data_IF_139398811808
#
_entry.id   IF_139398811808
#
_cell.length_a   1.000
_cell.length_b   1.000
_cell.length_c   1.000
_cell.angle_alpha   90.00
_cell.angle_beta   90.00
_cell.angle_gamma   90.00
#
_symmetry.space_group_name_H-M   'P 1'
#
loop_
_entity.id
_entity.type
_entity.pdbx_description
1 polymer ?
#
# COMPACT_ATOMS: atom_id res chain seq x y z
N UNK A 1 27.80 10.58 -16.27
CA UNK A 1 26.89 11.48 -15.99
C UNK A 1 25.27 10.93 -16.61
N UNK A 2 24.75 10.38 -15.76
CA UNK A 2 23.23 9.80 -16.43
C UNK A 2 22.50 10.92 -16.34
N UNK A 3 21.43 11.43 -17.50
CA UNK A 3 20.64 12.63 -17.16
C UNK A 3 19.73 11.85 -16.27
N UNK A 4 19.39 12.31 -15.27
CA UNK A 4 18.19 12.26 -13.96
C UNK A 4 16.81 12.26 -14.95
N UNK A 5 16.32 10.88 -15.27
CA UNK A 5 15.07 11.15 -16.18
C UNK A 5 14.04 12.16 -15.32
N UNK A 6 13.54 13.25 -16.31
CA UNK A 6 12.42 14.00 -15.52
C UNK A 6 11.07 13.05 -15.35
N UNK A 7 11.08 13.45 -13.91
CA UNK A 7 9.99 13.05 -13.25
C UNK A 7 8.70 12.52 -13.77
N UNK A 8 7.83 11.36 -14.56
CA UNK A 8 6.66 11.29 -15.15
C UNK A 8 5.55 11.85 -14.58
N UNK A 9 5.14 12.94 -15.28
CA UNK A 9 3.79 13.68 -14.92
C UNK A 9 2.50 12.76 -14.44
N UNK A 10 1.59 13.03 -14.33
CA UNK A 10 -0.10 11.87 -14.39
C UNK A 10 -0.21 11.91 -15.12
N UNK A 11 -0.55 12.58 -16.41
CA UNK A 11 -0.52 12.41 -17.79
C UNK A 11 0.36 10.89 -18.65
N UNK A 12 1.71 11.46 -18.08
CA UNK A 12 2.39 9.88 -18.70
C UNK A 12 2.18 9.03 -18.05
N UNK A 13 2.25 8.79 -16.78
CA UNK A 13 1.50 7.34 -16.02
C UNK A 13 -0.03 6.75 -16.55
N UNK A 14 -0.65 7.97 -17.07
CA UNK A 14 -1.61 7.59 -17.69
C UNK A 14 -1.94 6.62 -19.16
N UNK A 15 -0.99 7.72 -19.53
CA UNK A 15 -0.79 7.24 -21.11
C UNK A 15 -0.22 5.62 -21.11
N UNK A 16 0.80 5.81 -20.33
CA UNK A 16 1.52 4.26 -19.93
C UNK A 16 1.14 3.42 -19.45
N UNK A 17 -0.12 3.54 -18.89
CA UNK A 17 -1.13 2.49 -18.60
C UNK A 17 -2.44 2.31 -19.52
N UNK A 18 -2.19 3.04 -20.52
CA UNK A 18 -3.02 2.87 -21.85
C UNK A 18 -2.27 2.08 -22.56
N UNK A 19 -1.07 2.82 -23.28
CA UNK A 19 -0.34 2.00 -24.48
C UNK A 19 0.67 1.07 -24.34
N UNK A 20 1.56 1.48 -22.76
CA UNK A 20 2.74 0.45 -22.22
C UNK A 20 2.63 0.28 -21.65
N UNK A 21 1.92 -0.73 -21.04
CA UNK A 21 1.31 -1.32 -19.63
C UNK A 21 2.46 -2.54 -19.00
N UNK A 22 3.01 -2.48 -20.01
CA UNK A 22 4.26 -3.85 -19.67
C UNK A 22 5.37 -2.99 -18.61
N UNK A 23 5.58 -1.74 -18.65
CA UNK A 23 6.41 -0.86 -18.26
C UNK A 23 6.12 -0.62 -16.80
N UNK A 24 5.13 -0.84 -16.26
CA UNK A 24 4.87 -0.95 -14.88
C UNK A 24 5.79 -2.28 -14.30
N UNK A 25 5.55 -3.50 -14.77
CA UNK A 25 6.10 -4.78 -14.79
C UNK A 25 8.13 -4.27 -14.77
N UNK A 26 8.39 -3.42 -15.48
CA UNK A 26 9.86 -3.14 -16.00
C UNK A 26 10.05 -2.23 -14.99
N UNK A 27 9.50 -0.94 -14.41
CA UNK A 27 9.55 -0.37 -13.81
C UNK A 27 9.85 -1.06 -12.25
N UNK A 28 8.82 -2.13 -11.86
CA UNK A 28 9.02 -2.70 -10.41
C UNK A 28 10.19 -3.62 -10.33
N UNK A 29 10.69 -4.26 -11.81
CA UNK A 29 12.06 -4.84 -11.61
C UNK A 29 13.56 -4.23 -11.44
N UNK A 30 13.53 -3.22 -12.32
CA UNK A 30 14.14 -2.00 -12.21
C UNK A 30 14.62 -1.39 -11.09
N UNK A 31 13.29 -1.41 -10.15
CA UNK A 31 13.44 -0.18 -9.05
C UNK A 31 14.71 -0.83 -8.16
N UNK A 32 15.53 0.21 -7.65
CA UNK A 32 16.64 0.15 -6.71
C UNK A 32 16.05 0.26 -5.27
N UNK A 33 16.18 -1.11 -4.51
CA UNK A 33 15.39 -1.27 -3.48
C UNK A 33 16.58 -1.03 -2.13
N UNK A 34 16.25 -0.86 -0.70
CA UNK A 34 17.06 -0.92 0.16
C UNK A 34 16.95 -2.02 1.36
N UNK A 35 17.54 -1.64 1.94
CA UNK A 35 17.72 -2.94 3.65
C UNK A 35 16.48 -2.46 3.81
N UNK A 36 15.73 -3.48 4.69
CA UNK A 36 14.04 -3.14 5.25
C UNK A 36 14.66 -1.86 6.68
N UNK A 37 15.81 -2.27 7.44
CA UNK A 37 15.43 -1.47 8.29
C UNK A 37 16.87 -0.82 8.65
N UNK A 38 17.00 0.59 8.73
CA UNK A 38 18.19 1.06 9.10
C UNK A 38 18.86 0.61 10.18
N UNK A 39 20.00 1.69 10.40
CA UNK A 39 21.29 1.40 11.46
C UNK A 39 20.51 1.81 12.67
N UNK A 40 19.61 2.59 12.87
CA UNK A 40 19.07 3.68 14.16
C UNK A 40 17.16 2.48 13.97
N UNK A 41 17.75 1.47 13.89
CA UNK A 41 15.95 0.52 13.85
C UNK A 41 14.63 1.26 13.82
N UNK A 42 14.72 2.03 12.61
CA UNK A 42 13.30 2.50 12.79
C UNK A 42 12.97 2.85 11.49
N UNK A 43 11.48 2.71 11.35
CA UNK A 43 10.84 2.86 10.03
C UNK A 43 10.13 4.40 9.87
N UNK A 44 9.66 5.02 9.13
CA UNK A 44 8.47 6.19 8.98
C UNK A 44 8.41 5.35 7.52
N UNK A 45 7.21 4.92 7.50
CA UNK A 45 5.96 4.29 6.59
C UNK A 45 5.06 5.46 6.27
N UNK A 46 4.84 5.76 5.65
CA UNK A 46 3.58 6.95 4.88
C UNK A 46 2.47 6.01 4.73
N UNK A 47 1.54 5.98 5.08
CA UNK A 47 0.12 5.10 4.82
C UNK A 47 -0.68 5.65 3.51
N UNK A 48 -1.09 5.38 2.53
CA UNK A 48 -1.57 5.71 1.47
C UNK A 48 -2.97 4.61 1.00
N UNK A 49 -3.76 4.18 1.60
CA UNK A 49 -4.01 2.74 1.38
C UNK A 49 -5.77 3.35 1.63
N UNK A 50 -5.72 4.41 2.58
CA UNK A 50 -7.77 4.69 3.36
C UNK A 50 -8.61 5.14 1.96
N UNK A 51 -7.97 5.49 0.70
CA UNK A 51 -8.91 5.83 -0.45
C UNK A 51 -9.68 4.67 -1.12
N UNK A 52 -9.18 3.67 -0.95
CA UNK A 52 -9.37 2.24 -1.15
C UNK A 52 -10.56 1.85 -0.67
N UNK A 53 -10.77 2.12 0.72
CA UNK A 53 -11.75 1.56 1.75
C UNK A 53 -13.04 2.34 2.07
N UNK A 54 -12.41 3.77 0.88
CA UNK A 54 -13.59 4.57 1.21
C UNK A 54 -13.42 6.16 2.53
N UNK A 55 -12.42 6.12 3.10
CA UNK A 55 -11.66 6.64 4.12
C UNK A 55 -11.36 7.93 3.54
N UNK A 56 -11.93 8.83 2.37
CA UNK A 56 -11.31 10.02 2.08
C UNK A 56 -11.27 11.10 2.60
N UNK A 57 -11.68 11.05 3.90
CA UNK A 57 -11.76 12.37 4.89
C UNK A 57 -10.92 12.49 5.59
N UNK A 58 -10.29 13.51 5.67
CA UNK A 58 -9.13 14.17 7.85
C UNK A 58 -9.31 15.30 7.77
N UNK A 59 -9.55 15.39 9.48
CA UNK A 59 -9.86 15.84 10.02
C UNK A 59 -11.25 16.77 9.47
N UNK A 60 -11.57 18.32 9.44
CA UNK A 60 -12.96 18.51 8.89
C UNK A 60 -13.15 18.43 7.25
N UNK A 61 -11.69 17.87 7.02
CA UNK A 61 -12.38 18.13 5.21
C UNK A 61 -12.39 16.69 4.67
N UNK A 62 -13.80 16.51 4.12
CA UNK A 62 -14.38 15.37 4.06
C UNK A 62 -14.27 14.35 2.95
N UNK A 63 -13.48 15.18 2.00
CA UNK A 63 -12.82 14.91 0.76
C UNK A 63 -11.23 15.07 0.24
N UNK A 64 -10.20 14.92 1.45
CA UNK A 64 -9.23 15.84 1.75
C UNK A 64 -8.06 14.32 0.66
N UNK A 65 -8.85 13.10 0.51
CA UNK A 65 -7.43 12.66 0.04
C UNK A 65 -8.47 11.80 -1.60
N UNK A 66 -9.35 12.29 -1.97
CA UNK A 66 -10.41 12.18 -2.93
C UNK A 66 -9.90 12.28 -4.51
N UNK A 67 -9.18 13.22 -4.51
CA UNK A 67 -8.48 13.72 -5.54
C UNK A 67 -6.78 12.69 -5.56
N UNK A 68 -7.00 12.04 -7.00
CA UNK A 68 -6.06 10.95 -7.13
C UNK A 68 -4.80 11.94 -7.48
N UNK A 69 -4.75 12.84 -8.36
CA UNK A 69 -3.09 13.81 -8.64
C UNK A 69 -3.07 14.77 -7.60
N UNK A 70 -3.47 14.93 -6.52
CA UNK A 70 -3.13 15.63 -5.20
C UNK A 70 -2.57 14.34 -4.44
N UNK A 71 -3.54 13.43 -4.51
CA UNK A 71 -2.68 12.34 -3.51
C UNK A 71 -1.48 11.69 -3.99
N UNK A 72 -1.22 11.71 -4.99
CA UNK A 72 -0.07 11.37 -5.53
C UNK A 72 0.87 12.47 -5.96
N UNK A 73 0.67 13.66 -5.46
CA UNK A 73 1.86 14.63 -5.44
C UNK A 73 2.33 14.88 -4.20
N UNK A 74 1.35 14.39 -3.29
CA UNK A 74 1.66 14.72 -2.17
C UNK A 74 2.36 13.31 -0.97
N UNK A 75 2.25 12.42 -2.00
CA UNK A 75 2.97 10.95 -1.92
C UNK A 75 4.13 11.63 -2.40
N UNK A 76 4.36 11.53 -3.70
CA UNK A 76 5.86 11.95 -4.22
C UNK A 76 6.86 13.06 -3.46
N UNK A 77 6.02 14.31 -3.17
CA UNK A 77 6.76 15.19 -1.72
C UNK A 77 7.31 14.49 -0.71
N UNK A 78 5.85 13.64 0.28
CA UNK A 78 6.60 12.82 1.63
C UNK A 78 7.87 11.88 1.29
N UNK A 79 7.49 11.12 -0.35
CA UNK A 79 8.60 10.13 -0.30
C UNK A 79 10.26 10.99 -0.54
N UNK A 80 10.13 12.13 -0.65
CA UNK A 80 11.45 12.94 -1.39
C UNK A 80 11.69 13.57 0.04
N UNK A 81 11.49 13.51 1.25
CA UNK A 81 11.95 13.75 2.08
C UNK A 81 13.17 12.95 3.13
N UNK A 82 14.16 13.60 3.68
CA UNK A 82 14.72 12.64 4.56
C UNK A 82 14.05 11.94 5.65
N UNK A 83 14.71 10.85 6.05
CA UNK A 83 13.97 10.24 7.09
C UNK A 83 12.43 9.50 6.80
N UNK A 84 12.10 9.79 5.36
CA UNK A 84 10.55 8.90 4.95
C UNK A 84 11.09 7.54 3.74
N UNK A 85 10.77 6.03 4.80
CA UNK A 85 11.63 5.16 4.78
C UNK A 85 10.89 4.62 3.50
N UNK A 86 9.54 4.73 3.48
CA UNK A 86 8.68 3.82 2.37
C UNK A 86 7.13 4.26 2.43
N UNK A 87 6.38 3.49 1.94
CA UNK A 87 4.96 3.78 1.30
C UNK A 87 4.11 2.57 1.85
N UNK A 88 3.20 2.80 2.28
CA UNK A 88 1.92 1.66 2.42
C UNK A 88 1.04 1.76 1.31
N UNK A 89 0.89 1.12 0.25
CA UNK A 89 -0.26 1.64 -0.71
C UNK A 89 -1.55 1.00 -1.22
N UNK A 90 -2.37 1.09 -2.21
CA UNK A 90 -3.07 -0.23 -3.21
C UNK A 90 -2.43 0.03 -4.69
N UNK A 91 -2.55 -1.52 -5.07
CA UNK A 91 -1.67 -1.78 -6.24
C UNK A 91 -1.61 -0.70 -7.58
N UNK A 92 -2.62 0.21 -7.40
CA UNK A 92 -2.73 0.93 -8.26
C UNK A 92 -2.03 2.15 -7.71
N UNK A 93 -2.30 2.76 -6.44
CA UNK A 93 -0.87 4.10 -5.99
C UNK A 93 0.47 3.48 -6.29
N UNK A 94 0.50 2.23 -5.67
CA UNK A 94 2.24 2.11 -5.86
C UNK A 94 3.15 1.97 -7.22
N UNK A 95 1.99 1.52 -8.17
CA UNK A 95 2.14 1.31 -9.48
C UNK A 95 2.60 2.73 -10.49
N UNK A 96 1.65 3.56 -10.04
CA UNK A 96 1.99 4.97 -10.12
C UNK A 96 3.36 5.69 -9.62
N UNK A 97 3.29 5.71 -8.77
CA UNK A 97 4.89 5.59 -7.95
C UNK A 97 5.99 5.32 -8.12
N UNK A 98 5.55 3.92 -8.79
CA UNK A 98 6.79 3.30 -9.08
C UNK A 98 7.19 3.99 -10.49
N UNK A 99 6.82 4.24 -11.41
CA UNK A 99 6.32 4.88 -12.55
C UNK A 99 6.81 6.35 -12.69
N UNK A 100 6.74 7.18 -11.66
CA UNK A 100 6.94 8.42 -11.41
C UNK A 100 8.76 7.79 -10.94
N UNK A 101 8.99 7.19 -10.63
CA UNK A 101 10.74 6.66 -9.88
C UNK A 101 10.73 7.20 -8.68
N UNK A 102 9.31 7.38 -7.79
CA UNK A 102 9.35 7.93 -6.84
C UNK A 102 10.09 7.00 -5.49
N UNK A 103 9.72 5.31 -5.71
CA UNK A 103 10.28 4.22 -5.27
C UNK A 103 11.28 4.15 -4.83
N UNK A 104 12.23 4.80 -5.65
CA UNK A 104 13.81 4.49 -5.64
C UNK A 104 14.08 4.25 -3.85
N UNK A 105 15.01 3.22 -3.65
CA UNK A 105 15.47 3.61 -2.65
C UNK A 105 14.09 3.56 -1.37
N UNK A 106 13.52 3.38 -1.43
CA UNK A 106 12.29 3.32 -0.32
C UNK A 106 11.69 1.97 -0.62
N UNK A 107 11.05 1.92 1.11
CA UNK A 107 10.40 0.62 1.07
C UNK A 107 9.37 0.70 0.50
N UNK A 108 8.53 -0.39 -0.32
CA UNK A 108 7.05 -0.33 -0.80
C UNK A 108 6.27 -1.56 -0.25
N UNK A 109 4.85 -1.29 0.55
CA UNK A 109 4.26 -2.01 1.69
C UNK A 109 2.97 -1.94 0.70
N UNK A 110 2.14 -3.31 0.31
CA UNK A 110 1.30 -3.53 -0.48
C UNK A 110 -0.16 -4.09 0.56
N UNK A 111 -0.98 -3.40 0.42
CA UNK A 111 -2.25 -3.26 0.66
C UNK A 111 -2.60 -4.56 0.05
N UNK A 112 -3.33 -5.79 0.92
CA UNK A 112 -3.91 -7.01 1.54
C UNK A 112 -5.00 -7.20 1.13
N UNK A 113 -5.79 -6.19 2.15
CA UNK A 113 -7.00 -6.53 2.15
C UNK A 113 -7.63 -5.04 1.79
N UNK A 114 -8.56 -4.21 1.99
CA UNK A 114 -9.32 -3.33 2.60
C UNK A 114 -9.54 -3.36 3.82
N UNK A 115 -10.09 -4.11 4.74
CA UNK A 115 -10.67 -4.01 5.62
C UNK A 115 -12.12 -3.71 6.06
N UNK A 116 -12.72 -4.06 5.13
CA UNK A 116 -14.33 -3.57 4.98
C UNK A 116 -13.82 -2.23 3.45
N UNK A 117 -15.47 -2.06 3.09
CA UNK A 117 -15.47 -0.63 2.73
C UNK A 117 -16.43 -0.02 3.95
N UNK A 118 -15.99 1.15 4.34
CA UNK A 118 -16.28 2.07 5.39
C UNK A 118 -17.93 1.88 5.38
N UNK A 119 -18.69 1.89 6.46
CA UNK A 119 -20.45 2.06 6.09
C UNK A 119 -20.52 0.91 5.50
N UNK A 120 -20.29 -0.13 4.78
CA UNK A 120 -20.32 -1.06 4.38
C UNK A 120 -21.45 -2.31 5.48
N UNK A 121 -22.09 -3.03 4.77
CA UNK A 121 -22.99 -4.13 5.97
C UNK A 121 -21.72 -5.25 6.08
N UNK A 122 -21.06 -5.09 5.05
CA UNK A 122 -19.53 -6.68 4.96
C UNK A 122 -18.41 -5.83 5.94
N UNK A 123 -18.89 -4.82 6.61
CA UNK A 123 -17.30 -4.23 6.57
C UNK A 123 -16.52 -4.74 7.90
N UNK A 124 -16.71 -5.83 8.17
CA UNK A 124 -16.10 -6.73 9.15
C UNK A 124 -15.64 -8.15 7.80
N UNK A 125 -16.28 -8.40 7.02
CA UNK A 125 -15.54 -8.98 6.10
C UNK A 125 -14.19 -9.09 5.35
N UNK A 126 -13.05 -9.41 5.79
CA UNK A 126 -11.60 -9.17 5.46
C UNK A 126 -11.15 -9.80 4.02
N UNK A 127 -11.78 -10.44 3.08
CA UNK A 127 -11.37 -10.77 1.73
C UNK A 127 -10.11 -9.56 1.61
N UNK A 128 -9.41 -10.87 1.40
CA UNK A 128 -8.23 -10.11 0.39
C UNK A 128 -8.44 -9.45 -1.03
N UNK A 129 -8.46 -8.36 -1.45
CA UNK A 129 -9.18 -7.70 -2.47
C UNK A 129 -8.15 -7.11 -3.40
N UNK A 130 -6.56 -7.44 -2.65
CA UNK A 130 -6.06 -6.71 -3.68
C UNK A 130 -4.46 -7.40 -3.81
N UNK A 131 -3.24 -7.27 -2.90
CA UNK A 131 -2.41 -7.96 -3.00
C UNK A 131 -2.52 -9.75 -2.68
N UNK A 132 -2.19 -10.75 -3.15
CA UNK A 132 -1.61 -11.80 -2.49
C UNK A 132 -0.28 -11.66 -2.09
N UNK A 133 0.36 -12.78 -1.24
CA UNK A 133 1.77 -13.12 -0.74
C UNK A 133 2.39 -12.82 -1.69
N UNK A 134 1.95 -13.92 -3.31
CA UNK A 134 2.50 -14.36 -4.31
C UNK A 134 2.96 -12.90 -5.39
N UNK A 135 1.68 -12.33 -5.31
CA UNK A 135 2.02 -11.09 -6.14
C UNK A 135 2.58 -10.21 -5.45
N UNK A 136 3.14 -9.99 -4.32
CA UNK A 136 3.86 -9.14 -3.85
C UNK A 136 5.43 -9.22 -4.11
N UNK A 137 5.74 -10.69 -3.72
CA UNK A 137 6.83 -11.37 -3.89
C UNK A 137 7.21 -11.05 -5.47
N UNK A 138 6.35 -11.68 -6.44
CA UNK A 138 6.28 -11.45 -7.79
C UNK A 138 7.01 -10.31 -8.31
N UNK A 139 6.49 -8.72 -7.97
CA UNK A 139 6.97 -7.65 -8.08
C UNK A 139 7.84 -7.44 -7.67
N UNK A 140 8.41 -7.34 -6.31
CA UNK A 140 9.82 -7.30 -5.52
C UNK A 140 8.86 -6.36 -4.38
N UNK A 141 8.13 -6.04 -4.19
CA UNK A 141 7.57 -5.68 -2.64
C UNK A 141 8.21 -6.19 -1.60
N UNK A 142 8.11 -5.07 -0.51
CA UNK A 142 9.23 -5.23 0.95
C UNK A 142 8.33 -6.23 1.35
N UNK A 143 6.80 -5.98 2.04
CA UNK A 143 5.80 -6.76 3.20
C UNK A 143 4.40 -6.57 2.02
N UNK A 144 3.52 -7.23 2.98
CA UNK A 144 2.04 -6.93 2.95
C UNK A 144 1.25 -6.47 3.97
N UNK A 145 0.58 -5.94 3.50
CA UNK A 145 -0.07 -5.26 5.09
C UNK A 145 -1.76 -5.73 5.14
N UNK A 146 -2.11 -6.10 6.82
CA UNK A 146 -3.71 -6.05 6.15
C UNK A 146 -4.22 -5.67 7.53
N UNK A 147 -5.33 -4.96 7.18
CA UNK A 147 -5.91 -4.46 8.69
C UNK A 147 -7.17 -5.46 9.21
N UNK A 148 -7.02 -5.82 10.34
CA UNK A 148 -7.74 -6.95 11.24
C UNK A 148 -8.30 -6.08 12.07
N UNK A 149 -9.69 -6.35 11.76
CA UNK A 149 -10.87 -5.42 12.39
C UNK A 149 -11.29 -6.48 13.11
N UNK A 150 -11.61 -6.10 14.55
CA UNK A 150 -11.80 -7.17 16.09
C UNK A 150 -13.07 -6.45 16.37
N UNK A 151 -14.13 -7.58 16.27
CA UNK A 151 -15.34 -7.11 17.16
C UNK A 151 -15.94 -7.91 18.32
N UNK A 152 -15.92 -8.53 19.12
CA UNK A 152 -15.45 -9.07 19.96
C UNK A 152 -16.83 -10.15 20.28
N UNK A 153 -18.34 -9.33 19.80
CA UNK A 153 -19.32 -9.70 20.20
C UNK A 153 -20.22 -10.36 18.60
N UNK A 154 -19.31 -10.10 17.46
CA UNK A 154 -19.24 -10.36 16.30
C UNK A 154 -18.63 -11.66 15.74
N UNK A 155 -19.31 -12.56 15.12
CA UNK A 155 -18.93 -13.97 14.69
C UNK A 155 -17.99 -13.45 12.74
N UNK A 156 -17.95 -12.62 12.76
CA UNK A 156 -16.45 -11.95 11.38
C UNK A 156 -15.70 -12.05 12.10
N UNK A 157 -15.10 -11.88 13.17
CA UNK A 157 -14.16 -11.39 14.28
C UNK A 157 -13.19 -12.77 13.62
N UNK A 158 -13.82 -14.04 14.18
CA UNK A 158 -12.57 -15.41 14.15
C UNK A 158 -12.25 -15.69 12.62
N UNK A 159 -13.50 -15.71 11.30
CA UNK A 159 -12.51 -15.61 9.94
C UNK A 159 -11.50 -14.49 9.93
N UNK A 160 -11.60 -13.15 10.15
CA UNK A 160 -10.79 -12.23 9.90
C UNK A 160 -9.17 -12.42 10.62
N UNK A 161 -9.53 -13.21 11.92
CA UNK A 161 -8.33 -13.76 12.63
C UNK A 161 -7.47 -14.59 11.82
N UNK A 162 -8.03 -15.62 11.18
CA UNK A 162 -7.88 -17.04 10.51
C UNK A 162 -7.16 -16.32 9.25
N UNK A 163 -7.76 -15.47 8.22
CA UNK A 163 -7.33 -14.53 7.43
C UNK A 163 -6.39 -14.25 7.46
N UNK A 164 -6.15 -12.99 8.66
CA UNK A 164 -4.78 -12.69 8.40
C UNK A 164 -3.36 -13.40 9.22
N UNK A 165 -3.54 -14.93 9.78
CA UNK A 165 -2.86 -15.46 10.51
C UNK A 165 -2.37 -16.65 9.27
N UNK A 166 -3.47 -16.50 8.41
CA UNK A 166 -2.38 -17.63 7.02
C UNK A 166 -1.86 -16.33 6.17
N UNK A 167 -2.43 -15.61 5.48
CA UNK A 167 -1.67 -14.53 5.28
C UNK A 167 0.05 -14.31 5.88
N UNK A 168 0.25 -14.18 6.99
CA UNK A 168 1.55 -14.27 7.60
C UNK A 168 1.95 -15.31 6.94
N UNK A 169 1.57 -16.49 7.57
CA UNK A 169 2.37 -17.80 6.98
C UNK A 169 2.91 -17.84 5.82
N UNK A 170 1.83 -16.85 4.66
CA UNK A 170 2.71 -17.07 3.59
C UNK A 170 3.07 -16.38 3.30
N UNK A 171 3.46 -14.89 3.72
CA UNK A 171 4.27 -13.54 3.47
C UNK A 171 5.88 -14.45 3.86
N UNK A 172 5.71 -14.80 5.28
CA UNK A 172 6.86 -15.61 5.58
C UNK A 172 7.58 -16.64 4.83
N UNK A 173 6.51 -17.72 4.03
CA UNK A 173 7.40 -17.90 3.15
C UNK A 173 7.91 -17.77 2.12
N UNK A 174 7.67 -16.52 2.21
CA UNK A 174 8.10 -15.28 0.68
C UNK A 174 9.30 -14.92 1.44
N UNK A 175 9.59 -14.75 2.96
CA UNK A 175 10.84 -13.92 3.50
C UNK A 175 10.11 -12.21 3.11
N UNK A 176 8.99 -12.15 3.38
CA UNK A 176 8.41 -10.55 3.54
C UNK A 176 7.65 -10.45 5.05
N UNK A 177 8.03 -8.61 4.93
CA UNK A 177 7.01 -8.38 6.09
C UNK A 177 5.91 -8.69 6.01
N UNK A 178 5.07 -8.99 7.29
CA UNK A 178 3.83 -8.72 8.00
C UNK A 178 3.57 -7.75 8.51
N UNK A 179 2.81 -6.56 8.04
CA UNK A 179 2.47 -5.65 8.87
C UNK A 179 0.66 -5.91 9.17
N UNK A 180 0.33 -5.41 10.21
CA UNK A 180 -0.50 -6.00 10.52
C UNK A 180 -1.31 -4.48 11.45
N UNK A 181 -2.65 -3.77 11.84
CA UNK A 181 -3.29 -3.20 11.66
C UNK A 181 -4.46 -3.52 12.40
N UNK A 182 -4.29 -4.00 13.67
CA UNK A 182 -5.28 -3.86 14.76
C UNK A 182 -6.39 -3.04 14.85
N UNK A 183 -7.43 -3.34 14.32
CA UNK A 183 -8.95 -2.52 14.69
C UNK A 183 -9.91 -2.72 15.63
N UNK A 184 -9.56 -2.19 16.85
CA UNK A 184 -10.84 -2.46 17.45
C UNK A 184 -12.31 -2.12 17.22
N UNK A 185 -13.31 -2.38 16.97
CA UNK A 185 -14.56 -1.98 17.14
C UNK A 185 -15.95 -2.39 17.94
N UNK A 186 -16.47 -1.82 18.38
CA UNK A 186 -17.65 -1.47 18.99
C UNK A 186 -18.80 -1.83 17.99
N UNK A 187 -19.08 -3.06 18.43
CA UNK A 187 -20.35 -2.85 17.60
C UNK A 187 -21.69 -2.62 18.57
N UNK A 188 -21.94 -1.20 17.96
CA UNK A 188 -23.10 -0.49 18.47
C UNK A 188 -24.02 -1.72 17.88
#
# INVERSE_FOLDING_TARGET
MTAAATPLTLAGVTEIRVREPERIAAAWATRRRRERVGADGRLLIVAAHHPARGALGVRTAPLASASRPELLERLVSALSRPGVDGVLGTPDVLDDLVLMGALEGKLAIGSMNRGGLQGACFELDDRFTAYTASALQQRGLDGGKMLTRIALGNAGTAPTLEASARAIGELAAYGLMAMIEPFMSEVS
#
